data_IF_510201439288
#
_entry.id   IF_510201439288
#
_cell.length_a   1.000
_cell.length_b   1.000
_cell.length_c   1.000
_cell.angle_alpha   90.00
_cell.angle_beta   90.00
_cell.angle_gamma   90.00
#
_symmetry.space_group_name_H-M   'P 1'
#
loop_
_entity.id
_entity.type
_entity.pdbx_description
1 polymer ?
#
# COMPACT_ATOMS: atom_id res chain seq x y z
N UNK A 1 -16.07 -21.13 0.53
CA UNK A 1 -15.71 -19.40 0.16
C UNK A 1 -14.37 -19.13 1.15
N UNK A 2 -13.83 -18.46 0.27
CA UNK A 2 -12.76 -18.39 0.80
C UNK A 2 -12.14 -16.83 0.77
N UNK A 3 -11.88 -15.89 1.64
CA UNK A 3 -11.57 -14.64 1.92
C UNK A 3 -10.14 -14.40 1.79
N UNK A 4 -9.11 -13.32 1.49
CA UNK A 4 -7.98 -12.99 1.79
C UNK A 4 -7.82 -11.83 2.74
N UNK A 5 -6.92 -11.89 4.10
CA UNK A 5 -6.38 -10.77 4.43
C UNK A 5 -5.58 -10.06 4.16
N UNK A 6 -5.56 -8.56 3.54
CA UNK A 6 -4.91 -8.22 3.41
C UNK A 6 -3.45 -7.83 4.44
N UNK A 7 -1.90 -7.45 3.67
CA UNK A 7 -0.83 -7.07 4.94
C UNK A 7 -0.55 -6.24 4.52
N UNK A 8 0.19 -5.17 5.18
CA UNK A 8 1.08 -3.75 5.24
C UNK A 8 1.81 -4.51 3.57
N UNK A 9 3.37 -5.33 3.88
CA UNK A 9 3.88 -5.36 2.91
C UNK A 9 3.96 -5.37 1.42
N UNK A 10 2.93 -6.77 0.67
CA UNK A 10 2.08 -6.41 -0.74
C UNK A 10 1.57 -4.91 -0.56
N UNK A 11 0.68 -4.63 0.30
CA UNK A 11 0.31 -3.52 -0.58
C UNK A 11 1.41 -2.10 -0.88
N UNK A 12 2.51 -1.95 0.44
CA UNK A 12 3.74 -1.26 -0.06
C UNK A 12 4.24 -1.55 -1.47
N UNK A 13 4.73 -2.79 -1.48
CA UNK A 13 5.36 -3.30 -3.00
C UNK A 13 4.07 -2.69 -4.08
N UNK A 14 2.96 -2.89 -3.88
CA UNK A 14 2.21 -1.74 -4.96
C UNK A 14 2.26 -0.95 -5.38
N UNK A 15 2.94 -0.15 -4.51
CA UNK A 15 2.92 1.43 -4.70
C UNK A 15 4.20 2.08 -4.61
N UNK A 16 5.46 1.13 -4.32
CA UNK A 16 6.59 1.70 -4.39
C UNK A 16 6.75 0.92 -5.96
N UNK A 17 7.19 1.96 -6.94
CA UNK A 17 7.40 0.98 -8.44
C UNK A 17 8.97 0.39 -8.07
N UNK A 18 9.69 0.82 -7.60
CA UNK A 18 11.48 0.41 -7.34
C UNK A 18 11.56 -1.13 -6.64
N UNK A 19 10.62 -1.45 -5.74
CA UNK A 19 10.24 -2.69 -4.81
C UNK A 19 10.78 -3.92 -5.49
N UNK A 20 11.10 -4.74 -5.27
CA UNK A 20 11.94 -5.82 -5.95
C UNK A 20 11.06 -6.80 -6.35
N UNK A 21 9.67 -6.36 -5.48
CA UNK A 21 8.14 -7.09 -5.71
C UNK A 21 7.06 -6.85 -6.08
N UNK A 22 7.00 -5.54 -6.84
CA UNK A 22 6.11 -4.63 -7.04
C UNK A 22 5.20 -5.38 -7.99
N UNK A 23 6.23 -6.00 -9.24
CA UNK A 23 5.50 -7.21 -10.21
C UNK A 23 4.83 -7.93 -9.96
N UNK A 24 5.73 -8.56 -8.74
CA UNK A 24 4.69 -9.84 -7.97
C UNK A 24 3.34 -9.41 -7.25
N UNK A 25 3.46 -8.43 -6.38
CA UNK A 25 2.57 -7.98 -6.06
C UNK A 25 0.94 -7.30 -6.84
N UNK A 26 1.68 -6.69 -7.67
CA UNK A 26 0.49 -6.00 -8.48
C UNK A 26 -0.13 -7.51 -9.22
N UNK A 27 0.33 -8.23 -9.75
CA UNK A 27 -0.07 -9.47 -10.34
C UNK A 27 -0.69 -10.25 -9.45
N UNK A 28 -0.49 -10.65 -8.20
CA UNK A 28 -1.14 -11.57 -7.31
C UNK A 28 -2.63 -10.34 -6.82
N UNK A 29 -2.47 -9.27 -7.27
CA UNK A 29 -3.74 -8.45 -6.59
C UNK A 29 -4.74 -8.30 -7.56
N UNK A 30 -4.28 -8.61 -8.91
CA UNK A 30 -5.12 -7.99 -9.95
C UNK A 30 -6.17 -9.89 -10.15
N UNK A 31 -5.25 -10.79 -9.51
CA UNK A 31 -5.45 -12.35 -9.95
C UNK A 31 -6.15 -12.98 -8.58
N UNK A 32 -6.24 -11.68 -7.33
CA UNK A 32 -7.30 -12.68 -6.42
C UNK A 32 -8.77 -12.58 -6.34
N UNK A 33 -9.29 -13.21 -6.25
CA UNK A 33 -10.66 -13.56 -6.36
C UNK A 33 -11.48 -13.54 -4.84
N UNK A 34 -12.63 -13.42 -4.73
CA UNK A 34 -13.35 -13.76 -3.22
C UNK A 34 -13.12 -11.62 -2.66
N UNK A 35 -13.85 -11.80 -1.49
CA UNK A 35 -13.87 -11.10 -0.65
C UNK A 35 -12.23 -10.68 -0.12
N UNK A 36 -11.95 -9.15 -0.49
CA UNK A 36 -10.32 -8.74 0.45
C UNK A 36 -10.87 -7.97 1.86
N UNK A 37 -10.44 -8.25 2.74
CA UNK A 37 -10.38 -7.86 4.05
C UNK A 37 -9.15 -7.05 4.74
N UNK A 38 -9.23 -5.69 4.58
CA UNK A 38 -7.81 -4.79 5.32
C UNK A 38 -8.19 -4.67 6.53
N UNK A 39 -7.30 -4.81 7.20
CA UNK A 39 -7.15 -4.54 8.74
C UNK A 39 -7.02 -2.94 8.89
N UNK A 40 -7.91 -2.52 9.93
CA UNK A 40 -7.64 -1.15 10.02
C UNK A 40 -6.05 -0.82 10.62
N UNK A 41 -5.44 -2.20 11.17
CA UNK A 41 -3.90 -1.77 11.40
C UNK A 41 -3.24 -2.18 10.27
N UNK A 42 -3.33 -2.42 9.06
CA UNK A 42 -2.90 -2.61 7.92
C UNK A 42 -2.85 -1.18 7.11
N UNK A 43 -4.07 -0.80 7.55
CA UNK A 43 -4.07 0.80 6.47
C UNK A 43 -3.30 1.45 7.36
N UNK A 44 -3.76 1.77 8.25
CA UNK A 44 -2.54 2.99 9.12
C UNK A 44 -0.96 2.31 9.40
N UNK A 45 -0.57 1.50 9.05
CA UNK A 45 1.10 1.11 9.01
C UNK A 45 1.00 1.41 7.67
N UNK A 46 0.37 0.93 6.57
CA UNK A 46 0.54 1.37 5.09
C UNK A 46 0.68 2.55 4.68
N UNK A 47 -0.21 3.29 5.33
CA UNK A 47 -0.52 4.73 4.70
C UNK A 47 0.42 5.62 5.59
N UNK A 48 0.77 5.26 6.82
CA UNK A 48 2.21 5.68 7.70
C UNK A 48 3.55 5.88 6.42
N UNK A 49 3.61 4.63 6.43
CA UNK A 49 4.76 4.25 6.19
C UNK A 49 5.06 4.79 4.31
N UNK A 50 3.98 4.67 3.86
CA UNK A 50 3.74 5.69 2.08
C UNK A 50 4.24 6.85 2.28
N UNK A 51 3.65 7.38 3.44
CA UNK A 51 4.05 9.13 3.26
C UNK A 51 5.02 9.52 3.56
N UNK A 52 5.83 8.50 4.92
CA UNK A 52 6.63 8.82 5.13
C UNK A 52 8.28 8.64 4.37
N UNK A 53 8.15 7.40 3.36
CA UNK A 53 9.44 7.07 2.59
C UNK A 53 8.50 7.86 1.17
N UNK A 54 7.52 8.03 0.79
CA UNK A 54 7.36 8.14 -0.51
C UNK A 54 6.51 9.38 -0.47
N UNK A 55 5.86 10.00 0.48
CA UNK A 55 5.24 11.09 0.51
C UNK A 55 6.27 12.43 -0.26
N UNK A 56 5.07 13.45 -0.48
CA UNK A 56 6.49 14.64 -0.88
C UNK A 56 6.61 15.57 0.52
N UNK A 57 7.56 16.36 0.55
CA UNK A 57 7.67 16.58 1.85
C UNK A 57 6.74 17.91 1.62
N UNK A 58 6.12 18.01 3.17
CA UNK A 58 5.15 19.41 3.33
C UNK A 58 5.73 20.62 2.80
N UNK A 59 5.61 21.17 2.09
CA UNK A 59 6.06 22.48 1.79
C UNK A 59 5.01 23.19 2.51
N UNK A 60 5.15 24.27 3.32
CA UNK A 60 4.27 25.17 3.69
C UNK A 60 3.87 26.43 2.07
N UNK A 61 2.35 26.66 1.70
CA UNK A 61 2.15 27.36 0.86
C UNK A 61 2.79 28.78 1.58
N UNK A 62 3.81 29.54 1.37
CA UNK A 62 3.70 31.15 1.59
C UNK A 62 2.15 31.62 1.49
N UNK A 63 1.62 31.81 2.46
CA UNK A 63 0.52 32.76 3.12
C UNK A 63 0.84 33.82 2.27
N UNK A 64 0.66 34.50 1.56
CA UNK A 64 0.22 35.35 0.67
C UNK A 64 -1.27 36.28 0.74
#
# INVERSE_FOLDING_TARGET
MTATLLDTGPLIAVVDRDDKHHASCVRLLEELEGPLLLPSTVLIEAGWTINKHMGRPYTPSSLT
#
